data_IF_565253832372
#
_entry.id   IF_565253832372
#
_cell.length_a   1.000
_cell.length_b   1.000
_cell.length_c   1.000
_cell.angle_alpha   90.00
_cell.angle_beta   90.00
_cell.angle_gamma   90.00
#
_symmetry.space_group_name_H-M   'P 1'
#
loop_
_entity.id
_entity.type
_entity.pdbx_description
1 polymer ?
#
# COMPACT_ATOMS: atom_id res chain seq x y z
N UNK A 1 -26.34 -32.70 -8.57
CA UNK A 1 -26.46 -31.46 -8.97
C UNK A 1 -25.58 -30.84 -7.05
N UNK A 2 -24.93 -29.87 -6.82
CA UNK A 2 -24.39 -29.30 -5.27
C UNK A 2 -25.81 -28.72 -5.02
N UNK A 3 -25.99 -28.96 -3.76
CA UNK A 3 -27.29 -28.28 -2.95
C UNK A 3 -26.92 -26.53 -3.51
N UNK A 4 -28.03 -25.45 -3.82
CA UNK A 4 -27.85 -24.01 -3.72
C UNK A 4 -27.08 -23.63 -2.26
N UNK A 5 -27.32 -24.25 -1.48
CA UNK A 5 -27.15 -24.18 -0.08
C UNK A 5 -25.38 -24.35 0.16
N UNK A 6 -24.83 -25.32 -0.53
CA UNK A 6 -23.53 -25.83 -1.17
C UNK A 6 -22.60 -24.67 -1.32
N UNK A 7 -23.30 -24.06 -2.62
CA UNK A 7 -22.98 -23.18 -3.42
C UNK A 7 -22.78 -21.84 -2.88
N UNK A 8 -23.73 -21.67 -2.27
CA UNK A 8 -23.59 -20.47 -1.47
C UNK A 8 -22.69 -20.68 -0.08
N UNK A 9 -22.28 -21.54 0.55
CA UNK A 9 -21.34 -21.84 1.57
C UNK A 9 -20.04 -21.76 0.94
N UNK A 10 -20.03 -22.12 -0.20
CA UNK A 10 -18.63 -22.35 -0.46
C UNK A 10 -18.31 -20.55 -1.30
N UNK A 11 -19.39 -20.14 -1.80
CA UNK A 11 -18.77 -18.67 -2.42
C UNK A 11 -18.63 -17.60 -1.25
N UNK A 12 -19.47 -17.94 -0.05
CA UNK A 12 -19.33 -16.70 0.87
C UNK A 12 -18.21 -17.24 1.64
N UNK A 13 -17.11 -18.90 2.07
CA UNK A 13 -16.60 -18.61 2.18
C UNK A 13 -15.13 -18.15 1.41
N UNK A 14 -15.23 -18.19 0.01
CA UNK A 14 -13.90 -17.97 -0.49
C UNK A 14 -14.03 -15.93 -0.67
N UNK A 15 -15.11 -15.89 -0.42
CA UNK A 15 -15.50 -14.04 -0.81
C UNK A 15 -14.77 -13.37 0.87
N UNK A 16 -14.99 -14.35 2.09
CA UNK A 16 -14.49 -13.73 3.40
C UNK A 16 -12.97 -14.16 3.56
N UNK A 17 -12.32 -14.96 2.48
CA UNK A 17 -10.99 -15.78 2.38
C UNK A 17 -10.00 -14.13 2.03
N UNK A 18 -10.98 -14.11 0.58
CA UNK A 18 -10.65 -13.56 -0.16
C UNK A 18 -9.95 -11.13 0.74
N UNK A 19 -11.47 -11.34 0.87
CA UNK A 19 -11.43 -9.86 2.20
C UNK A 19 -10.40 -9.80 2.65
N UNK A 20 -10.41 -11.07 3.53
CA UNK A 20 -9.52 -11.11 5.08
C UNK A 20 -7.84 -11.26 4.30
N UNK A 21 -7.62 -11.28 3.00
CA UNK A 21 -6.24 -11.19 2.38
C UNK A 21 -6.03 -10.07 1.95
N UNK A 22 -7.19 -9.00 1.38
CA UNK A 22 -7.26 -7.78 1.14
C UNK A 22 -6.67 -6.69 2.34
N UNK A 23 -7.59 -7.00 3.49
CA UNK A 23 -6.98 -6.54 4.86
C UNK A 23 -6.26 -6.77 5.08
N UNK A 24 -5.05 -7.94 5.08
CA UNK A 24 -3.78 -8.27 5.64
C UNK A 24 -2.88 -7.59 4.90
N UNK A 25 -3.21 -7.66 3.62
CA UNK A 25 -2.15 -7.09 2.83
C UNK A 25 -2.02 -5.35 2.49
N UNK A 26 -3.02 -4.51 3.21
CA UNK A 26 -3.51 -3.41 3.82
C UNK A 26 -2.64 -2.88 5.19
N UNK A 27 -3.13 -3.98 5.87
CA UNK A 27 -2.26 -3.52 7.07
C UNK A 27 -0.60 -4.10 7.31
N UNK A 28 -0.56 -5.17 6.35
CA UNK A 28 1.04 -5.61 6.21
C UNK A 28 1.70 -3.70 5.81
N UNK A 29 1.10 -3.46 4.62
CA UNK A 29 1.83 -1.90 4.13
C UNK A 29 1.56 -0.68 5.32
N UNK A 30 0.49 -0.77 6.09
CA UNK A 30 0.95 0.37 6.96
C UNK A 30 1.96 0.10 8.13
N UNK A 31 1.52 -1.72 8.44
CA UNK A 31 2.76 -1.89 9.30
C UNK A 31 4.33 -1.32 8.55
N UNK A 32 4.47 -1.77 7.39
CA UNK A 32 6.09 -1.73 7.02
C UNK A 32 6.96 0.35 6.62
N UNK A 33 5.18 1.02 6.21
CA UNK A 33 5.12 2.01 6.34
C UNK A 33 5.94 2.89 7.24
N UNK A 34 5.20 2.34 8.90
CA UNK A 34 5.11 2.61 9.91
C UNK A 34 7.11 2.19 10.53
N UNK A 35 6.97 1.10 10.12
CA UNK A 35 8.39 0.80 10.93
C UNK A 35 9.62 2.01 10.04
N UNK A 36 9.56 1.91 8.87
CA UNK A 36 10.43 3.00 7.83
C UNK A 36 10.47 4.58 8.18
N UNK A 37 9.31 5.01 8.78
CA UNK A 37 8.93 6.02 9.50
C UNK A 37 9.90 6.20 10.33
N UNK A 38 9.85 5.63 10.93
CA UNK A 38 10.56 5.06 12.88
C UNK A 38 12.14 5.26 12.95
N UNK A 39 12.42 4.40 11.07
CA UNK A 39 14.18 3.66 11.56
C UNK A 39 14.80 4.62 11.25
N UNK A 40 14.51 5.67 10.21
CA UNK A 40 14.85 6.94 9.68
C UNK A 40 15.24 8.03 10.25
N UNK A 41 15.79 8.65 10.49
CA UNK A 41 15.59 10.24 10.66
C UNK A 41 16.16 10.90 9.59
N UNK A 42 16.92 10.32 8.33
CA UNK A 42 17.48 10.58 6.84
C UNK A 42 15.93 11.03 6.53
N UNK A 43 15.10 12.05 6.02
CA UNK A 43 14.20 12.57 5.37
C UNK A 43 14.09 11.94 3.75
N UNK A 44 15.43 12.08 3.14
CA UNK A 44 15.29 11.70 2.37
C UNK A 44 15.03 10.24 1.54
N UNK A 45 15.78 8.91 3.03
CA UNK A 45 15.50 7.64 2.93
C UNK A 45 13.64 7.27 3.21
N UNK A 46 13.23 8.20 4.46
CA UNK A 46 11.62 7.86 4.54
C UNK A 46 11.19 8.07 3.32
N UNK A 47 10.82 9.22 2.95
CA UNK A 47 10.36 9.92 1.34
C UNK A 47 10.19 8.42 0.05
N UNK A 48 12.06 8.23 0.12
CA UNK A 48 12.16 7.16 -1.07
C UNK A 48 11.40 5.97 -0.84
N UNK A 49 11.32 5.57 0.49
CA UNK A 49 10.73 4.19 0.67
C UNK A 49 9.18 4.45 0.65
N UNK A 50 8.52 5.69 1.24
CA UNK A 50 7.50 5.88 0.83
C UNK A 50 6.46 5.85 -0.51
N UNK A 51 7.54 6.69 -1.35
CA UNK A 51 7.49 6.84 -2.57
C UNK A 51 7.49 4.96 -3.42
N UNK A 52 8.49 3.90 -3.18
CA UNK A 52 8.87 3.20 -4.01
C UNK A 52 7.61 2.01 -2.95
N UNK A 53 7.18 2.12 -1.58
CA UNK A 53 6.59 0.82 -1.83
C UNK A 53 5.20 0.95 -1.80
N UNK A 54 3.89 1.86 -2.18
CA UNK A 54 2.85 2.25 -3.00
C UNK A 54 3.10 1.85 -4.38
N UNK A 55 3.96 2.66 -5.03
CA UNK A 55 4.55 2.26 -6.43
C UNK A 55 4.69 0.76 -6.88
N UNK A 56 5.26 0.12 -6.07
CA UNK A 56 5.58 -1.18 -6.12
C UNK A 56 3.96 -2.45 -5.85
N UNK A 57 3.06 -1.71 -4.83
CA UNK A 57 1.77 -1.98 -4.94
C UNK A 57 0.67 -1.86 -5.62
N UNK A 58 0.56 -0.66 -6.20
CA UNK A 58 0.07 -0.64 -6.95
C UNK A 58 0.39 -0.55 -8.46
N UNK A 59 1.85 -0.85 -8.77
CA UNK A 59 1.89 -1.44 -10.21
C UNK A 59 2.03 -0.44 -10.97
N UNK A 60 2.50 1.15 -10.22
CA UNK A 60 2.70 2.13 -10.89
C UNK A 60 4.08 2.59 -11.49
N UNK A 61 4.25 2.98 -12.68
CA UNK A 61 5.70 2.88 -13.23
C UNK A 61 6.40 4.32 -13.18
N UNK A 62 5.71 5.32 -12.57
CA UNK A 62 5.89 6.54 -12.12
C UNK A 62 5.43 7.39 -11.20
N UNK A 63 6.53 7.76 -10.18
CA UNK A 63 5.66 8.65 -8.73
C UNK A 63 6.91 9.85 -8.82
N UNK A 64 6.29 10.92 -8.04
CA UNK A 64 6.80 12.12 -7.78
C UNK A 64 6.32 12.14 -6.09
N UNK A 65 7.42 12.53 -4.99
CA UNK A 65 7.13 13.19 -3.99
C UNK A 65 7.57 14.78 -4.49
N UNK A 66 6.34 15.50 -3.37
CA UNK A 66 6.73 16.86 -3.50
C UNK A 66 6.40 17.16 -2.03
N UNK A 67 7.07 18.39 -1.59
CA UNK A 67 7.51 18.69 -0.50
C UNK A 67 6.70 20.49 -0.54
N UNK A 68 5.57 20.64 0.33
CA UNK A 68 5.26 21.83 0.53
C UNK A 68 6.55 23.19 1.29
N UNK A 69 6.91 23.61 0.54
CA UNK A 69 8.04 24.56 0.89
C UNK A 69 7.35 25.94 1.09
N UNK A 70 7.31 26.72 2.10
CA UNK A 70 6.47 28.53 2.55
C UNK A 70 5.24 28.64 1.88
N UNK A 71 5.49 28.84 0.42
CA UNK A 71 4.33 29.39 -0.82
C UNK A 71 4.08 28.07 -1.72
N UNK A 72 4.80 27.17 -2.03
CA UNK A 72 5.04 26.13 -3.09
C UNK A 72 5.49 24.82 -2.91
N UNK A 73 4.78 23.82 -3.71
CA UNK A 73 4.96 22.55 -3.42
C UNK A 73 6.07 22.82 -4.63
N UNK A 74 7.56 21.87 -3.93
CA UNK A 74 8.69 21.33 -4.51
C UNK A 74 8.77 20.29 -4.70
N UNK A 75 9.16 19.65 -5.74
CA UNK A 75 9.74 18.20 -6.10
C UNK A 75 10.76 17.69 -5.63
N UNK A 76 10.97 16.63 -4.36
CA UNK A 76 12.00 16.64 -4.07
C UNK A 76 12.57 15.04 -3.93
N UNK A 77 11.58 14.41 -5.23
CA UNK A 77 12.03 12.78 -5.89
C UNK A 77 11.46 12.55 -6.34
N UNK A 78 11.65 12.31 -7.58
CA UNK A 78 11.20 11.42 -8.79
C UNK A 78 11.33 9.67 -8.82
N UNK A 79 10.72 8.68 -9.21
CA UNK A 79 10.86 7.54 -9.67
C UNK A 79 10.42 7.43 -10.65
N UNK A 80 10.73 6.85 -11.27
CA UNK A 80 10.28 6.17 -13.33
C UNK A 80 11.20 5.15 -14.00
#
# INVERSE_FOLDING_TARGET
MPGLLDYLSDKYQVENVKQINERLVELSSLFEISQILNASIELHTVLNNILLIPMGRLMLSRGVVLLRKSRAFEPVLGKG
#
